data_IF_794580779043
#
_entry.id   IF_794580779043
#
_cell.length_a   1.000
_cell.length_b   1.000
_cell.length_c   1.000
_cell.angle_alpha   90.00
_cell.angle_beta   90.00
_cell.angle_gamma   90.00
#
_symmetry.space_group_name_H-M   'P 1'
#
loop_
_entity.id
_entity.type
_entity.pdbx_description
1 polymer ?
#
# COMPACT_ATOMS: atom_id res chain seq x y z
N UNK A 1 2.12 15.52 1.59
CA UNK A 1 3.10 15.71 2.41
C UNK A 1 3.71 14.12 2.19
N UNK A 2 4.50 13.73 1.08
CA UNK A 2 4.93 12.32 0.95
C UNK A 2 5.45 11.79 2.40
N UNK A 3 5.44 10.99 2.98
CA UNK A 3 6.16 10.69 4.41
C UNK A 3 8.39 10.27 3.79
N UNK A 4 8.97 11.18 5.25
CA UNK A 4 10.36 11.15 4.81
C UNK A 4 10.72 9.42 4.16
N UNK A 5 11.87 9.23 4.15
CA UNK A 5 12.84 8.71 3.64
C UNK A 5 13.06 7.70 5.22
N UNK A 6 12.70 6.39 5.33
CA UNK A 6 12.91 5.70 6.21
C UNK A 6 12.30 4.36 6.33
N UNK A 7 11.96 3.09 7.08
CA UNK A 7 11.11 2.26 7.72
C UNK A 7 10.21 2.30 8.87
N UNK A 8 9.17 1.74 8.54
CA UNK A 8 7.82 2.10 8.99
C UNK A 8 7.08 0.75 9.24
N UNK A 9 5.95 0.71 10.05
CA UNK A 9 4.67 -0.38 10.54
C UNK A 9 4.01 -0.22 10.05
N UNK A 10 3.07 -0.28 9.25
CA UNK A 10 1.64 -0.29 8.90
C UNK A 10 0.99 -1.54 9.24
N UNK A 11 -0.14 -0.57 9.59
CA UNK A 11 -1.58 -1.94 9.35
C UNK A 11 -1.94 -2.16 8.37
N UNK A 12 -2.82 -3.35 8.02
CA UNK A 12 -2.59 -4.01 6.82
C UNK A 12 -4.83 -4.18 7.30
N UNK A 13 -5.49 -3.45 6.16
CA UNK A 13 -6.21 -3.33 6.73
C UNK A 13 -7.32 -3.83 5.31
N UNK A 14 -8.41 -4.38 5.33
CA UNK A 14 -9.52 -4.96 4.48
C UNK A 14 -10.10 -3.93 3.49
N UNK A 15 -10.38 -3.49 2.45
CA UNK A 15 -11.65 -2.46 2.17
C UNK A 15 -13.04 -3.41 2.51
N UNK A 16 -13.23 -4.36 2.12
CA UNK A 16 -14.60 -5.03 2.09
C UNK A 16 -14.70 -4.85 3.87
N UNK A 17 -13.89 -5.06 4.39
CA UNK A 17 -14.01 -5.24 6.25
C UNK A 17 -12.84 -4.26 7.09
N UNK A 18 -12.38 -3.31 7.07
CA UNK A 18 -12.18 -2.41 7.57
C UNK A 18 -11.83 -2.07 8.88
N UNK A 19 -12.88 -2.86 9.47
CA UNK A 19 -12.80 -3.16 11.36
C UNK A 19 -12.17 -4.80 11.58
N UNK A 20 -11.91 -5.57 10.82
CA UNK A 20 -11.51 -6.71 10.81
C UNK A 20 -9.83 -6.55 11.29
N UNK A 21 -9.55 -7.20 12.04
CA UNK A 21 -8.20 -7.40 12.73
C UNK A 21 -7.37 -7.73 11.54
N UNK A 22 -6.15 -7.48 11.59
CA UNK A 22 -5.50 -8.38 10.65
C UNK A 22 -3.71 -7.81 10.71
N UNK A 23 -2.74 -8.25 10.14
CA UNK A 23 -1.36 -8.40 10.41
C UNK A 23 -0.74 -6.62 10.06
N UNK A 24 0.57 -6.42 10.84
CA UNK A 24 1.37 -5.48 10.76
C UNK A 24 2.36 -5.80 9.52
N UNK A 25 2.75 -4.49 8.35
CA UNK A 25 3.64 -4.95 7.51
C UNK A 25 4.43 -3.88 7.38
N UNK A 26 5.74 -4.05 7.09
CA UNK A 26 7.24 -3.71 7.50
C UNK A 26 6.88 -2.77 5.63
N UNK A 27 6.94 -0.99 5.89
CA UNK A 27 6.89 -0.30 4.85
C UNK A 27 7.91 0.30 4.79
N UNK A 28 8.90 0.22 3.55
CA UNK A 28 10.27 0.74 3.46
C UNK A 28 10.32 1.86 2.31
N UNK A 29 10.24 3.16 2.60
CA UNK A 29 10.50 4.24 1.83
C UNK A 29 11.67 5.20 2.02
N UNK A 30 12.11 4.67 0.39
CA UNK A 30 13.17 5.63 -0.41
C UNK A 30 12.74 6.36 -1.58
N UNK A 31 12.84 8.01 -1.39
CA UNK A 31 12.19 8.96 -1.91
C UNK A 31 10.75 8.48 -2.47
N UNK A 32 10.63 8.43 -3.72
CA UNK A 32 9.30 7.56 -4.37
C UNK A 32 9.34 6.30 -4.12
N UNK A 33 10.09 5.38 -3.87
CA UNK A 33 10.19 4.26 -3.60
C UNK A 33 9.35 3.71 -2.91
N UNK A 34 8.58 2.31 -2.75
CA UNK A 34 8.48 2.27 -1.84
C UNK A 34 8.10 0.08 -1.69
N UNK A 35 8.60 -0.09 -0.57
CA UNK A 35 8.34 -1.66 -1.09
C UNK A 35 7.49 -2.09 0.87
N UNK A 36 6.25 -2.54 0.73
CA UNK A 36 5.97 -3.37 1.90
C UNK A 36 5.99 -4.91 1.76
N UNK A 37 6.94 -5.05 3.17
CA UNK A 37 7.08 -6.76 3.19
C UNK A 37 6.24 -6.75 4.55
N UNK A 38 6.01 -8.22 4.20
CA UNK A 38 5.18 -9.31 5.60
C UNK A 38 6.98 -9.48 6.00
N UNK A 39 7.25 -9.67 7.49
CA UNK A 39 8.13 -9.76 8.43
C UNK A 39 7.60 -11.34 9.14
N UNK A 40 6.26 -11.58 9.41
CA UNK A 40 6.03 -12.44 9.92
C UNK A 40 4.76 -13.76 8.99
N UNK A 41 5.36 -15.04 9.77
CA UNK A 41 4.63 -16.03 8.70
C UNK A 41 2.98 -15.95 9.03
N UNK A 42 2.35 -15.65 8.21
CA UNK A 42 0.80 -15.51 8.25
C UNK A 42 0.35 -15.88 7.38
N UNK A 43 -1.22 -15.93 7.72
CA UNK A 43 -1.82 -16.92 6.68
C UNK A 43 -2.49 -15.71 5.53
N UNK A 44 -2.41 -14.28 5.80
CA UNK A 44 -2.90 -13.36 4.83
C UNK A 44 -1.79 -13.25 3.65
N UNK A 45 -0.65 -13.09 3.99
CA UNK A 45 0.50 -12.63 2.96
C UNK A 45 1.49 -13.75 3.00
N UNK A 46 2.33 -14.16 2.43
CA UNK A 46 3.63 -14.89 2.61
C UNK A 46 4.94 -14.16 3.24
N UNK A 47 5.56 -14.61 3.62
CA UNK A 47 6.53 -13.79 3.87
C UNK A 47 7.33 -13.31 2.96
N UNK A 48 7.88 -12.21 3.12
CA UNK A 48 8.42 -11.31 2.27
C UNK A 48 8.21 -10.03 1.62
N UNK A 49 8.68 -9.95 0.21
CA UNK A 49 7.92 -8.43 -0.47
C UNK A 49 7.06 -8.42 -0.82
N UNK A 50 5.76 -7.82 -0.38
CA UNK A 50 3.67 -8.25 -0.80
C UNK A 50 4.16 -6.94 -2.43
N UNK A 51 4.20 -5.95 -1.98
CA UNK A 51 4.00 -4.95 -3.13
C UNK A 51 5.47 -4.00 -3.19
N UNK A 52 6.03 -3.39 -4.57
CA UNK A 52 6.74 -3.00 -4.58
C UNK A 52 6.67 -1.97 -5.86
N UNK A 53 7.11 -0.56 -5.66
CA UNK A 53 6.44 -0.08 -6.37
C UNK A 53 6.86 1.67 -6.16
N UNK A 54 6.55 2.85 -7.14
CA UNK A 54 6.71 3.98 -6.52
C UNK A 54 5.27 4.51 -6.30
N UNK A 55 5.14 5.72 -4.98
CA UNK A 55 4.41 6.33 -4.55
C UNK A 55 4.31 7.51 -5.49
N UNK A 56 2.90 7.42 -5.87
CA UNK A 56 1.95 8.35 -6.60
C UNK A 56 0.46 8.95 -5.98
N UNK A 57 0.64 10.41 -6.04
CA UNK A 57 -0.79 10.30 -5.60
C UNK A 57 -1.55 10.45 -7.21
N UNK A 58 -2.99 9.86 -6.46
CA UNK A 58 -3.36 9.56 -7.36
C UNK A 58 -4.62 10.70 -7.31
N UNK A 59 -4.85 11.60 -8.51
CA UNK A 59 -5.33 12.87 -8.26
C UNK A 59 -7.42 12.44 -8.32
N UNK A 60 -7.86 11.42 -9.32
CA UNK A 60 -8.64 11.16 -9.10
C UNK A 60 -9.86 10.60 -8.04
N UNK A 61 -9.09 9.75 -7.09
CA UNK A 61 -9.10 9.02 -6.12
C UNK A 61 -8.99 9.77 -4.56
N UNK A 62 -8.00 11.21 -4.97
CA UNK A 62 -7.27 11.77 -3.24
C UNK A 62 -6.64 10.80 -2.73
N UNK A 63 -5.79 9.69 -3.01
CA UNK A 63 -5.37 8.81 -2.04
C UNK A 63 -3.97 8.45 -2.64
N UNK A 64 -2.83 7.94 -1.95
CA UNK A 64 -1.62 7.32 -2.54
C UNK A 64 -1.63 5.85 -2.96
N UNK A 65 -1.04 5.84 -3.84
CA UNK A 65 -1.68 4.39 -4.43
C UNK A 65 0.47 4.01 -4.81
N UNK A 66 0.73 2.63 -4.80
CA UNK A 66 1.62 2.06 -5.57
C UNK A 66 1.76 1.92 -6.71
N UNK A 67 2.55 2.44 -7.60
CA UNK A 67 2.72 2.09 -8.90
C UNK A 67 3.72 1.08 -9.54
N UNK A 68 3.54 0.53 -10.43
CA UNK A 68 4.03 -0.26 -11.04
C UNK A 68 4.78 -0.08 -12.28
N UNK A 69 3.60 0.51 -13.20
CA UNK A 69 3.66 0.83 -14.24
C UNK A 69 3.08 2.31 -14.87
N UNK A 70 3.37 3.26 -15.58
CA UNK A 70 2.89 4.40 -16.16
C UNK A 70 1.54 4.46 -16.44
N UNK A 71 0.93 3.74 -16.74
CA UNK A 71 -0.54 3.24 -16.79
C UNK A 71 -1.69 3.07 -15.67
N UNK A 72 -0.95 2.69 -14.55
CA UNK A 72 -1.67 2.79 -13.43
C UNK A 72 -1.87 3.85 -12.22
N UNK A 73 -1.31 5.09 -13.25
CA UNK A 73 -0.84 6.26 -12.98
C UNK A 73 -2.98 7.15 -13.60
N UNK A 74 -2.82 6.65 -14.59
CA UNK A 74 -4.46 6.95 -15.49
C UNK A 74 -5.13 6.05 -14.84
N UNK A 75 -5.24 5.09 -13.94
CA UNK A 75 -6.34 3.59 -13.49
C UNK A 75 -7.47 4.82 -13.38
N UNK A 76 -8.99 4.31 -13.73
CA UNK A 76 -9.79 5.27 -13.28
C UNK A 76 -10.43 4.60 -11.80
N UNK A 77 -9.79 3.75 -11.31
CA UNK A 77 -10.36 3.11 -10.25
C UNK A 77 -8.99 2.66 -9.53
N UNK A 78 -8.98 2.67 -8.37
CA UNK A 78 -7.88 1.97 -7.58
C UNK A 78 -7.81 1.53 -6.41
N UNK A 79 -7.19 1.02 -5.23
CA UNK A 79 -8.11 0.31 -4.26
C UNK A 79 -7.77 -1.02 -4.01
N UNK A 80 -7.99 -1.48 -3.05
CA UNK A 80 -7.49 -3.06 -2.78
C UNK A 80 -8.48 -4.42 -3.53
N UNK A 81 -9.91 -3.75 -3.82
CA UNK A 81 -10.60 -4.28 -4.41
C UNK A 81 -11.13 -4.03 -5.46
N UNK A 82 -10.22 -2.95 -6.61
CA UNK A 82 -10.12 -2.47 -7.75
C UNK A 82 -9.19 -3.73 -8.49
N UNK A 83 -9.18 -3.61 -9.83
CA UNK A 83 -8.09 -3.95 -10.58
C UNK A 83 -7.38 -2.94 -10.71
N UNK A 84 -7.09 -2.01 -10.06
CA UNK A 84 -6.37 -1.09 -10.29
C UNK A 84 -4.95 -1.00 -9.35
N UNK A 85 -4.50 -0.35 -8.71
CA UNK A 85 -3.18 0.27 -7.91
C UNK A 85 -3.60 -0.04 -6.70
N UNK A 86 -2.48 -0.13 -5.50
CA UNK A 86 -2.58 -0.83 -4.65
C UNK A 86 -2.63 0.66 -3.55
N UNK A 87 -3.56 0.93 -2.85
CA UNK A 87 -3.67 1.81 -1.48
C UNK A 87 -2.98 1.82 -0.39
N UNK A 88 -2.24 2.75 -0.38
CA UNK A 88 -1.48 3.05 0.82
C UNK A 88 -1.49 4.32 1.49
N UNK A 89 -2.23 4.53 2.77
CA UNK A 89 -2.06 5.73 3.97
C UNK A 89 -0.84 6.13 4.58
N UNK A 90 0.00 7.05 3.68
CA UNK A 90 1.17 7.31 4.83
C UNK A 90 0.68 7.91 5.83
N UNK A 91 -0.28 8.56 6.17
CA UNK A 91 -0.69 9.21 7.23
C UNK A 91 -0.95 8.55 8.54
N UNK A 92 -2.35 7.49 8.01
CA UNK A 92 -2.80 6.61 9.29
C UNK A 92 -1.93 5.24 9.08
N UNK A 93 -0.59 5.12 8.39
CA UNK A 93 -0.17 4.40 8.49
C UNK A 93 -0.73 2.50 8.27
N UNK A 94 -1.14 2.69 6.93
CA UNK A 94 -2.55 1.59 6.83
C UNK A 94 -1.87 1.40 5.16
N UNK A 95 -2.11 -0.40 4.73
CA UNK A 95 -2.34 -0.41 3.85
C UNK A 95 -3.36 -1.48 3.29
N UNK A 96 -3.91 -1.03 1.91
CA UNK A 96 -5.53 -1.35 2.14
C UNK A 96 -5.18 -2.31 0.87
N UNK A 97 -5.71 -3.74 1.08
CA UNK A 97 -5.76 -4.97 -0.24
C UNK A 97 -8.01 -5.23 0.19
N UNK A 98 -8.33 -5.51 -0.68
CA UNK A 98 -9.08 -6.82 -0.93
C UNK A 98 -8.52 -8.44 0.19
#
# INVERSE_FOLDING_TARGET
MAISDGEYVFQHKFAEHPNMSSIQLNVIVKGVLVTVINADDDAIFPLGIIDHGELFWHKGSGQWIIVYSPEDKDAKDVGGCSAGPSVIDLKGKVYWTC
#
